data_IF_529272406555
#
_entry.id   IF_529272406555
#
_cell.length_a   1.000
_cell.length_b   1.000
_cell.length_c   1.000
_cell.angle_alpha   90.00
_cell.angle_beta   90.00
_cell.angle_gamma   90.00
#
_symmetry.space_group_name_H-M   'P 1'
#
loop_
_entity.id
_entity.type
_entity.pdbx_description
1 polymer ?
#
# COMPACT_ATOMS: atom_id res chain seq x y z
N UNK A 1 -18.14 -23.49 16.34
CA UNK A 1 -19.44 -22.88 15.38
C UNK A 1 -20.25 -22.54 15.64
N UNK A 2 -20.73 -21.27 14.96
CA UNK A 2 -21.75 -21.31 15.66
C UNK A 2 -22.61 -21.73 14.68
N UNK A 3 -24.36 -22.68 15.04
CA UNK A 3 -25.11 -23.09 13.97
C UNK A 3 -26.22 -22.41 13.62
N UNK A 4 -26.32 -22.18 12.34
CA UNK A 4 -27.55 -21.17 12.01
C UNK A 4 -28.84 -21.65 12.44
N UNK A 5 -29.92 -20.71 12.67
CA UNK A 5 -31.25 -21.36 13.12
C UNK A 5 -31.92 -21.20 12.35
N UNK A 6 -33.02 -22.56 12.25
CA UNK A 6 -34.02 -23.15 11.24
C UNK A 6 -34.83 -21.74 10.55
N UNK A 7 -34.85 -20.30 11.24
CA UNK A 7 -35.76 -19.29 10.87
C UNK A 7 -34.28 -18.64 9.97
N UNK A 8 -33.21 -18.45 10.17
CA UNK A 8 -32.10 -17.76 9.49
C UNK A 8 -32.02 -18.67 8.49
N UNK A 9 -32.29 -19.92 8.28
CA UNK A 9 -32.03 -20.71 7.08
C UNK A 9 -33.35 -20.59 5.91
N UNK A 10 -34.84 -20.54 6.55
CA UNK A 10 -36.03 -20.37 5.94
C UNK A 10 -35.66 -18.80 5.31
N UNK A 11 -35.51 -18.02 6.02
CA UNK A 11 -35.15 -16.48 5.68
C UNK A 11 -34.48 -16.01 4.45
N UNK A 12 -33.02 -16.92 4.73
CA UNK A 12 -32.42 -17.23 3.45
C UNK A 12 -33.19 -17.93 1.88
N UNK A 13 -33.60 -18.50 2.43
CA UNK A 13 -34.07 -19.58 1.11
C UNK A 13 -35.27 -18.44 0.54
N UNK A 14 -36.26 -17.80 0.99
CA UNK A 14 -37.22 -17.37 0.95
C UNK A 14 -36.92 -15.59 0.26
N UNK A 15 -35.95 -15.04 0.94
CA UNK A 15 -35.85 -13.90 0.77
C UNK A 15 -34.40 -13.34 -0.15
N UNK A 16 -34.04 -14.75 -0.08
CA UNK A 16 -32.41 -14.52 -0.88
C UNK A 16 -30.90 -14.06 -0.17
N UNK A 17 -30.42 -14.57 -0.58
CA UNK A 17 -29.05 -14.05 0.18
C UNK A 17 -28.29 -13.41 -0.97
N UNK A 18 -28.32 -11.62 -0.12
CA UNK A 18 -26.78 -10.69 -0.89
C UNK A 18 -25.78 -10.18 -0.05
N UNK A 19 -24.77 -11.21 -1.19
CA UNK A 19 -23.78 -10.51 -0.46
C UNK A 19 -23.35 -9.22 -0.58
N UNK A 20 -23.06 -8.40 0.68
CA UNK A 20 -22.31 -7.08 0.95
C UNK A 20 -20.93 -7.41 0.89
N UNK A 21 -20.35 -6.62 -0.06
CA UNK A 21 -18.74 -6.63 0.24
C UNK A 21 -18.13 -5.83 1.84
N UNK A 22 -17.70 -6.40 2.55
CA UNK A 22 -16.76 -5.98 3.85
C UNK A 22 -16.33 -4.63 3.20
N UNK A 23 -16.69 -3.88 4.76
CA UNK A 23 -16.32 -2.92 4.54
C UNK A 23 -15.00 -3.13 4.76
N UNK A 24 -14.05 -2.75 3.89
CA UNK A 24 -12.27 -2.54 3.42
C UNK A 24 -12.33 -1.95 4.87
N UNK A 25 -11.67 -2.38 5.79
CA UNK A 25 -10.94 -1.44 7.28
C UNK A 25 -9.46 -1.23 6.16
N UNK A 26 -9.28 -0.16 6.19
CA UNK A 26 -8.31 0.92 5.30
C UNK A 26 -7.31 -0.34 5.18
N UNK A 27 -6.81 -0.76 3.98
CA UNK A 27 -5.70 -1.27 3.27
C UNK A 27 -4.46 -0.30 4.19
N UNK A 28 -4.06 -0.78 5.07
CA UNK A 28 -2.71 -0.26 5.42
C UNK A 28 -1.50 -0.81 4.58
N UNK A 29 -1.91 -0.54 3.18
CA UNK A 29 -0.84 -1.48 2.32
C UNK A 29 0.48 -0.21 2.13
N UNK A 30 1.10 -0.31 3.04
CA UNK A 30 2.69 0.52 2.94
C UNK A 30 3.30 0.13 1.23
N UNK A 31 2.71 -0.77 0.21
CA UNK A 31 3.06 -1.16 -0.56
C UNK A 31 2.78 0.09 -1.64
N UNK A 32 3.83 0.82 -1.97
CA UNK A 32 3.31 1.83 -3.00
C UNK A 32 2.61 1.68 -4.39
N UNK A 33 1.52 1.75 -4.55
CA UNK A 33 0.88 1.90 -5.21
C UNK A 33 0.54 2.76 -6.49
N UNK A 34 0.44 3.42 -5.96
CA UNK A 34 0.22 5.00 -7.12
C UNK A 34 1.91 5.66 -7.57
N UNK A 35 1.26 6.10 -8.59
CA UNK A 35 2.47 6.98 -9.32
C UNK A 35 3.06 8.19 -8.61
N UNK A 36 1.79 8.84 -7.69
CA UNK A 36 2.40 9.51 -6.82
C UNK A 36 3.21 9.20 -5.88
N UNK A 37 2.95 8.29 -4.91
CA UNK A 37 3.34 7.90 -3.78
C UNK A 37 4.86 6.94 -3.91
N UNK A 38 5.49 6.43 -5.53
CA UNK A 38 6.36 5.70 -6.33
C UNK A 38 7.42 6.94 -6.35
N UNK A 39 6.55 8.38 -6.77
CA UNK A 39 7.26 9.15 -6.55
C UNK A 39 7.78 10.01 -5.71
N UNK A 40 7.62 10.02 -4.60
CA UNK A 40 7.06 10.55 -2.98
C UNK A 40 8.84 9.28 -2.66
N UNK A 41 8.91 7.92 -2.51
CA UNK A 41 9.72 7.20 -2.18
C UNK A 41 10.88 7.65 -2.95
N UNK A 42 10.88 7.86 -4.57
CA UNK A 42 11.90 7.73 -5.14
C UNK A 42 12.69 9.54 -4.90
N UNK A 43 11.79 10.26 -4.66
CA UNK A 43 12.30 11.72 -4.58
C UNK A 43 13.25 11.76 -2.90
N UNK A 44 12.19 11.41 -2.27
CA UNK A 44 12.66 11.53 -0.49
C UNK A 44 12.10 12.90 -0.48
N UNK A 45 11.37 13.15 0.73
CA UNK A 45 11.11 14.26 1.37
C UNK A 45 12.74 15.17 1.82
N UNK A 46 12.88 16.76 1.63
CA UNK A 46 14.06 16.95 2.04
C UNK A 46 14.22 16.42 3.19
N UNK A 47 15.80 16.12 3.44
CA UNK A 47 16.59 15.53 5.00
C UNK A 47 16.03 14.31 5.27
N UNK A 48 15.48 13.47 4.64
CA UNK A 48 14.79 11.99 4.64
C UNK A 48 16.24 11.17 4.23
N UNK A 49 16.21 10.01 4.63
CA UNK A 49 17.31 9.11 4.95
C UNK A 49 17.82 8.57 3.49
N UNK A 50 16.25 8.44 2.61
CA UNK A 50 16.82 8.68 1.02
C UNK A 50 17.34 9.28 0.56
N UNK A 51 17.12 10.81 1.32
CA UNK A 51 17.59 11.66 0.51
C UNK A 51 18.83 11.95 0.37
N UNK A 52 19.66 11.58 2.17
CA UNK A 52 20.98 11.92 1.87
C UNK A 52 22.04 10.91 1.27
N UNK A 53 21.06 9.62 1.30
CA UNK A 53 22.22 8.58 0.17
C UNK A 53 22.15 8.89 -1.11
N UNK A 54 20.97 9.40 -1.34
CA UNK A 54 21.08 9.88 -2.67
C UNK A 54 22.24 10.82 -3.50
N UNK A 55 22.33 11.65 -2.08
CA UNK A 55 23.31 13.29 -2.40
C UNK A 55 24.55 12.04 -2.31
N UNK A 56 24.61 11.30 -1.29
CA UNK A 56 26.20 10.84 -1.19
C UNK A 56 26.67 9.91 -2.58
N UNK A 57 26.03 9.48 -3.05
CA UNK A 57 26.22 8.53 -4.66
C UNK A 57 26.16 9.42 -6.05
N UNK A 58 25.31 10.60 -5.45
CA UNK A 58 26.01 11.58 -6.67
C UNK A 58 26.87 12.42 -6.98
N UNK A 59 27.43 13.02 -5.25
CA UNK A 59 28.64 13.23 -5.22
C UNK A 59 30.00 12.28 -5.77
N UNK A 60 29.94 11.02 -5.17
CA UNK A 60 30.60 9.83 -5.60
C UNK A 60 30.82 9.79 -7.21
N UNK A 61 29.54 9.62 -7.88
CA UNK A 61 29.65 9.64 -9.40
C UNK A 61 30.41 10.87 -9.65
N UNK A 62 30.32 12.36 -9.57
CA UNK A 62 30.58 13.04 -10.14
C UNK A 62 31.88 13.22 -9.71
N UNK A 63 33.00 12.39 -8.81
CA UNK A 63 34.07 12.19 -8.34
C UNK A 63 34.48 11.43 -9.06
N UNK A 64 33.91 10.46 -9.52
CA UNK A 64 34.56 9.16 -10.30
C UNK A 64 34.83 9.52 -11.40
N UNK A 65 33.60 10.58 -12.38
CA UNK A 65 33.51 11.19 -13.54
C UNK A 65 34.91 12.39 -13.58
N UNK A 66 35.24 12.54 -13.11
CA UNK A 66 36.04 13.68 -13.02
C UNK A 66 37.47 13.05 -13.14
N UNK A 67 37.89 11.70 -12.33
CA UNK A 67 38.86 11.05 -12.31
C UNK A 67 39.16 10.15 -13.75
N UNK A 68 37.99 10.23 -14.66
CA UNK A 68 38.07 9.55 -15.74
C UNK A 68 38.33 9.83 -16.81
#
# INVERSE_FOLDING_TARGET
MRKASRQEVQKAIHEGIVFRKSKNQGFEDDKVRTKAKKKAYRTGSHGSASAIIKAGIRKHRAEKSKRR
#
